data_IF_758128383661
#
_entry.id   IF_758128383661
#
_cell.length_a   1.000
_cell.length_b   1.000
_cell.length_c   1.000
_cell.angle_alpha   90.00
_cell.angle_beta   90.00
_cell.angle_gamma   90.00
#
_symmetry.space_group_name_H-M   'P 1'
#
loop_
_entity.id
_entity.type
_entity.pdbx_description
1 polymer ?
#
# COMPACT_ATOMS: atom_id res chain seq x y z
N UNK A 1 26.04 3.57 14.50
CA UNK A 1 26.59 2.31 15.03
C UNK A 1 27.87 2.27 14.01
N UNK A 2 28.02 2.82 13.28
CA UNK A 2 29.59 2.65 12.63
C UNK A 2 30.38 3.85 13.56
N UNK A 3 30.03 4.47 13.94
CA UNK A 3 30.98 6.09 14.93
C UNK A 3 30.75 4.89 15.85
N UNK A 4 30.23 4.44 16.57
CA UNK A 4 30.44 4.06 18.09
C UNK A 4 31.06 2.41 17.84
N UNK A 5 31.82 2.00 16.72
CA UNK A 5 32.28 1.01 16.68
C UNK A 5 31.37 -0.48 16.81
N UNK A 6 30.11 -0.37 16.02
CA UNK A 6 29.13 -1.84 16.84
C UNK A 6 29.11 -2.31 15.47
N UNK A 7 29.20 -4.03 15.78
CA UNK A 7 29.25 -4.98 15.04
C UNK A 7 28.41 -5.10 13.56
N UNK A 8 26.91 -4.77 13.99
CA UNK A 8 25.98 -5.07 13.48
C UNK A 8 25.94 -3.40 12.22
N UNK A 9 26.74 -2.43 12.39
CA UNK A 9 26.99 -1.38 11.53
C UNK A 9 27.10 -1.63 10.02
N UNK A 10 27.09 -2.95 9.57
CA UNK A 10 27.14 -2.92 8.06
C UNK A 10 25.92 -4.56 7.82
N UNK A 11 25.26 -4.50 8.84
CA UNK A 11 24.19 -5.31 8.52
C UNK A 11 23.22 -4.75 7.68
N UNK A 12 22.62 -5.58 6.84
CA UNK A 12 21.49 -5.16 5.99
C UNK A 12 20.21 -4.69 6.76
N UNK A 13 19.68 -3.80 6.45
CA UNK A 13 18.06 -3.62 7.41
C UNK A 13 17.37 -5.16 7.05
N UNK A 14 16.36 -5.95 8.04
CA UNK A 14 16.01 -6.56 7.98
C UNK A 14 14.78 -5.88 7.22
N UNK A 15 14.32 -6.48 6.15
CA UNK A 15 12.91 -5.93 5.56
C UNK A 15 11.87 -7.06 5.10
N UNK A 16 12.43 -8.23 5.30
CA UNK A 16 11.04 -9.67 5.86
C UNK A 16 10.66 -9.64 7.19
N UNK A 17 9.49 -10.23 7.48
CA UNK A 17 8.50 -10.36 8.19
C UNK A 17 9.06 -11.40 8.99
N UNK A 18 10.19 -11.46 10.35
CA UNK A 18 10.75 -12.64 11.11
C UNK A 18 10.32 -13.55 11.41
N UNK A 19 9.09 -13.36 11.31
CA UNK A 19 8.10 -14.86 12.00
C UNK A 19 7.45 -15.75 10.67
N UNK A 20 7.54 -15.01 9.29
CA UNK A 20 7.46 -15.78 7.86
C UNK A 20 8.46 -16.12 7.29
N UNK A 21 9.33 -16.77 7.50
CA UNK A 21 11.19 -17.24 7.54
C UNK A 21 11.38 -17.90 6.07
N UNK A 22 9.96 -18.36 5.31
CA UNK A 22 9.74 -19.00 4.06
C UNK A 22 9.18 -17.82 2.91
N UNK A 23 9.01 -16.88 3.86
CA UNK A 23 8.22 -15.67 3.06
C UNK A 23 7.11 -15.80 2.57
N UNK A 24 6.13 -17.05 2.65
CA UNK A 24 5.41 -17.33 1.90
C UNK A 24 4.14 -17.05 2.82
N UNK A 25 3.72 -15.30 2.67
CA UNK A 25 2.54 -14.93 2.88
C UNK A 25 1.24 -15.60 3.07
N UNK A 26 0.89 -16.13 1.49
CA UNK A 26 -0.11 -16.49 1.46
C UNK A 26 -0.64 -17.82 2.43
N UNK A 27 0.23 -18.76 2.66
CA UNK A 27 0.29 -19.92 2.98
C UNK A 27 0.03 -19.21 4.77
N UNK A 28 0.98 -18.72 5.18
CA UNK A 28 0.76 -17.85 6.27
C UNK A 28 0.06 -17.56 6.80
N UNK A 29 -1.20 -16.58 5.65
CA UNK A 29 -2.78 -15.93 6.01
C UNK A 29 -3.58 -17.29 6.23
N UNK A 30 -3.64 -17.78 5.16
CA UNK A 30 -4.45 -19.46 5.12
C UNK A 30 -4.69 -20.17 6.32
N UNK A 31 -3.12 -20.31 6.90
CA UNK A 31 -2.99 -21.24 8.52
C UNK A 31 -3.45 -20.35 9.55
N UNK A 32 -3.26 -18.98 9.16
CA UNK A 32 -3.43 -18.23 10.76
C UNK A 32 -5.04 -17.78 10.90
N UNK A 33 -5.43 -17.56 9.53
CA UNK A 33 -6.91 -16.87 9.53
C UNK A 33 -7.78 -18.34 9.66
N UNK A 34 -8.75 -18.15 10.85
CA UNK A 34 -9.87 -18.94 10.89
C UNK A 34 -10.57 -18.89 10.43
N UNK A 35 -10.97 -17.54 9.75
CA UNK A 35 -12.48 -17.20 9.26
C UNK A 35 -11.46 -17.27 7.11
N UNK A 36 -12.82 -18.19 6.55
CA UNK A 36 -12.48 -18.69 5.22
C UNK A 36 -11.60 -17.33 4.00
N UNK A 37 -10.09 -17.71 4.28
CA UNK A 37 -9.47 -16.96 2.89
C UNK A 37 -10.15 -17.15 1.89
N UNK A 38 -10.97 -16.12 1.27
CA UNK A 38 -10.66 -16.68 -0.32
C UNK A 38 -10.09 -17.49 -1.40
N UNK A 39 -10.55 -18.14 -2.02
CA UNK A 39 -10.12 -19.21 -2.82
C UNK A 39 -10.14 -18.56 -4.44
N UNK A 40 -9.73 -19.25 -5.58
CA UNK A 40 -9.72 -19.13 -6.29
C UNK A 40 -10.39 -18.29 -6.80
N UNK A 41 -10.24 -16.94 -7.84
CA UNK A 41 -11.43 -16.02 -8.25
C UNK A 41 -11.02 -15.68 -9.27
N UNK A 42 -11.19 -14.60 -10.15
CA UNK A 42 -10.45 -14.08 -11.46
C UNK A 42 -10.13 -12.41 -11.59
N UNK A 43 -9.13 -12.66 -12.35
CA UNK A 43 -8.30 -11.74 -12.59
C UNK A 43 -9.31 -10.58 -13.75
N UNK A 44 -9.52 -9.78 -13.36
CA UNK A 44 -10.47 -8.73 -14.30
C UNK A 44 -9.82 -7.11 -15.06
N UNK A 45 -10.18 -7.12 -15.94
CA UNK A 45 -9.43 -5.65 -16.63
C UNK A 45 -10.11 -4.63 -15.72
N UNK A 46 -9.63 -3.08 -15.94
CA UNK A 46 -10.31 -2.28 -15.91
C UNK A 46 -11.49 -1.91 -16.24
N UNK A 47 -11.98 -2.42 -17.05
CA UNK A 47 -12.97 -2.06 -17.77
C UNK A 47 -13.95 -3.86 -17.65
N UNK A 48 -13.86 -4.71 -16.72
CA UNK A 48 -14.45 -5.54 -16.30
C UNK A 48 -14.60 -7.05 -17.11
N UNK A 49 -13.92 -6.78 -18.02
CA UNK A 49 -13.51 -8.21 -19.04
C UNK A 49 -12.73 -9.13 -18.12
N UNK A 50 -13.33 -10.31 -17.77
CA UNK A 50 -12.31 -11.52 -17.28
C UNK A 50 -11.19 -11.90 -17.96
N UNK A 51 -9.96 -11.90 -17.31
CA UNK A 51 -8.50 -12.16 -18.21
C UNK A 51 -8.50 -13.47 -17.81
N UNK A 52 -8.53 -14.00 -17.16
CA UNK A 52 -7.88 -15.26 -16.11
C UNK A 52 -8.34 -15.64 -14.77
N UNK A 53 -7.78 -16.75 -14.19
CA UNK A 53 -7.96 -17.27 -13.14
C UNK A 53 -6.70 -17.00 -11.92
N UNK A 54 -7.09 -16.32 -11.06
CA UNK A 54 -5.63 -16.34 -9.67
C UNK A 54 -6.01 -17.35 -8.91
N UNK A 55 -5.14 -17.32 -7.83
CA UNK A 55 -5.06 -18.77 -6.89
C UNK A 55 -6.04 -18.37 -5.54
N UNK A 56 -6.15 -16.84 -4.99
CA UNK A 56 -6.81 -16.36 -4.21
C UNK A 56 -6.15 -15.08 -3.95
N UNK A 57 -6.93 -13.54 -3.43
CA UNK A 57 -6.79 -12.58 -3.27
C UNK A 57 -4.82 -12.11 -2.33
N UNK A 58 -5.03 -13.37 -2.00
CA UNK A 58 -3.80 -13.08 -0.80
C UNK A 58 -2.55 -13.14 -0.81
N UNK A 59 -2.14 -13.70 -2.33
CA UNK A 59 -1.22 -14.03 -3.20
C UNK A 59 -1.18 -12.47 -3.83
N UNK A 60 -1.74 -11.68 -3.93
CA UNK A 60 -1.21 -10.67 -5.03
C UNK A 60 -1.23 -9.15 -4.37
N UNK A 61 -0.61 -8.53 -4.44
CA UNK A 61 -0.25 -6.86 -4.03
C UNK A 61 -0.25 -5.81 -5.10
N UNK A 62 -1.01 -4.58 -4.73
CA UNK A 62 -1.44 -3.51 -5.80
C UNK A 62 -0.03 -3.11 -6.00
N UNK A 63 0.35 -2.59 -7.73
CA UNK A 63 1.45 -2.69 -8.37
C UNK A 63 2.12 -4.27 -8.53
N UNK A 64 1.87 -4.71 -8.29
CA UNK A 64 2.93 -6.40 -8.36
C UNK A 64 2.40 -6.28 -10.03
N UNK A 65 3.82 -6.97 -10.59
CA UNK A 65 3.65 -7.46 -12.22
C UNK A 65 4.06 -8.84 -12.25
N UNK A 66 4.32 -8.92 -11.90
CA UNK A 66 5.04 -10.64 -11.56
C UNK A 66 4.31 -11.54 -11.20
N UNK A 67 4.42 -12.85 -11.50
CA UNK A 67 3.38 -14.30 -11.10
C UNK A 67 2.24 -13.93 -11.29
N UNK A 68 1.41 -13.26 -12.10
CA UNK A 68 0.45 -12.86 -12.67
C UNK A 68 0.07 -14.09 -13.42
N UNK A 69 0.90 -14.86 -14.05
CA UNK A 69 0.55 -15.94 -15.15
C UNK A 69 -0.35 -15.42 -16.23
N UNK A 70 -0.71 -13.95 -16.44
CA UNK A 70 -1.28 -13.72 -17.62
C UNK A 70 -0.38 -13.34 -19.08
N UNK A 71 -0.97 -13.87 -20.34
CA UNK A 71 -0.29 -13.61 -21.68
C UNK A 71 -1.01 -12.25 -22.32
N UNK A 72 -0.64 -11.61 -21.74
CA UNK A 72 -1.53 -9.96 -22.48
C UNK A 72 -0.31 -9.38 -23.64
N UNK A 73 0.79 -9.94 -23.75
CA UNK A 73 1.73 -9.71 -25.02
C UNK A 73 1.88 -8.18 -24.66
N UNK A 74 1.94 -7.26 -23.38
CA UNK A 74 2.65 -6.28 -22.86
C UNK A 74 2.74 -6.83 -21.46
N UNK A 75 3.19 -5.74 -20.58
CA UNK A 75 3.64 -5.31 -18.86
C UNK A 75 2.22 -5.12 -18.32
N UNK A 76 1.54 -6.01 -17.73
CA UNK A 76 -0.09 -5.35 -16.75
C UNK A 76 0.97 -5.63 -15.31
N UNK A 77 -0.30 -4.91 -14.56
CA UNK A 77 -0.24 -4.56 -13.13
C UNK A 77 -1.46 -5.26 -12.33
N UNK A 78 -1.42 -5.01 -10.85
CA UNK A 78 -2.40 -5.20 -10.39
C UNK A 78 -3.04 -3.71 -9.68
N UNK A 79 -4.05 -3.27 -10.46
CA UNK A 79 -3.94 -2.11 -9.55
C UNK A 79 -5.43 -1.89 -8.93
N UNK A 80 -5.82 -2.85 -8.62
CA UNK A 80 -6.94 -2.98 -7.64
C UNK A 80 -7.39 -4.74 -7.02
N UNK A 81 -7.33 -4.89 -5.59
CA UNK A 81 -8.06 -6.18 -5.56
C UNK A 81 -9.11 -5.79 -4.57
N UNK A 82 -10.36 -6.44 -4.99
CA UNK A 82 -11.60 -6.07 -4.40
C UNK A 82 -12.04 -7.41 -3.40
N UNK A 83 -12.08 -7.65 -2.61
CA UNK A 83 -12.35 -8.91 -1.52
C UNK A 83 -13.57 -8.93 -1.78
N UNK A 84 -14.59 -8.38 -1.53
CA UNK A 84 -15.75 -8.74 -1.88
C UNK A 84 -16.53 -9.50 -3.16
N UNK A 85 -15.83 -9.50 -4.01
CA UNK A 85 -15.97 -9.88 -5.57
C UNK A 85 -15.17 -11.01 -5.43
N UNK A 86 -14.17 -10.70 -4.50
CA UNK A 86 -13.01 -11.52 -4.93
C UNK A 86 -12.14 -11.89 -6.26
N UNK A 87 -12.17 -10.27 -6.75
CA UNK A 87 -11.37 -10.48 -7.78
C UNK A 87 -10.38 -9.46 -7.72
N UNK A 88 -8.96 -9.63 -8.48
CA UNK A 88 -7.75 -8.73 -8.84
C UNK A 88 -8.14 -7.99 -10.15
N UNK A 89 -7.97 -6.53 -10.22
CA UNK A 89 -8.38 -5.62 -11.27
C UNK A 89 -6.52 -5.43 -11.82
N UNK A 90 -6.89 -5.79 -12.95
CA UNK A 90 -5.46 -6.11 -13.65
C UNK A 90 -5.75 -4.89 -14.43
N UNK A 91 -4.62 -3.79 -14.85
CA UNK A 91 -4.68 -2.76 -15.50
C UNK A 91 -3.40 -2.04 -16.36
N UNK A 92 -2.81 -1.20 -16.92
CA UNK A 92 -1.49 -0.51 -17.04
C UNK A 92 -0.95 -0.28 -16.44
N UNK A 93 0.72 0.19 -16.71
CA UNK A 93 1.00 0.96 -15.68
C UNK A 93 0.85 2.31 -15.43
N UNK A 94 0.31 2.80 -15.98
CA UNK A 94 -0.54 4.34 -15.69
C UNK A 94 -1.93 4.24 -14.75
N UNK A 95 -2.50 3.19 -15.03
CA UNK A 95 -3.57 2.72 -13.83
C UNK A 95 -3.42 2.67 -12.24
N UNK A 96 -2.11 1.97 -12.32
CA UNK A 96 -1.57 2.30 -10.83
C UNK A 96 -0.94 3.40 -10.09
N UNK A 97 -1.30 4.46 -10.55
CA UNK A 97 -1.01 6.19 -10.04
C UNK A 97 -2.17 6.49 -9.73
N UNK A 98 -2.59 7.11 -8.91
CA UNK A 98 -3.08 8.19 -8.10
C UNK A 98 -2.49 9.47 -7.32
N UNK A 99 -3.78 10.55 -7.45
CA UNK A 99 -3.50 11.59 -7.32
C UNK A 99 -4.52 12.06 -5.64
N UNK A 100 -4.85 10.65 -5.13
CA UNK A 100 -5.95 11.10 -4.34
C UNK A 100 -5.61 9.64 -3.47
N UNK A 101 -5.47 9.99 -1.84
CA UNK A 101 -5.96 8.41 -0.94
C UNK A 101 -6.83 9.32 0.23
N UNK A 102 -7.40 8.26 0.85
CA UNK A 102 -8.00 8.93 1.87
C UNK A 102 -7.35 7.64 2.65
N UNK A 103 -7.55 7.81 4.12
CA UNK A 103 -6.65 7.42 5.47
C UNK A 103 -7.59 7.90 6.60
N UNK A 104 -7.43 6.66 7.48
CA UNK A 104 -8.17 6.32 9.09
C UNK A 104 -7.49 6.02 9.97
N UNK A 105 -7.62 6.14 11.12
CA UNK A 105 -6.76 5.79 12.29
C UNK A 105 -6.30 6.69 12.45
N UNK A 106 -6.18 7.72 12.31
CA UNK A 106 -5.33 8.68 12.48
C UNK A 106 -4.55 9.15 14.48
N UNK A 107 -3.32 9.20 13.70
CA UNK A 107 -2.59 9.58 14.94
C UNK A 107 -1.35 11.02 14.45
N UNK A 108 -1.85 11.98 15.20
CA UNK A 108 -1.18 13.20 15.46
C UNK A 108 -0.10 13.10 16.28
N UNK A 109 0.77 13.71 15.91
CA UNK A 109 2.64 13.43 16.45
C UNK A 109 2.89 15.49 17.00
N UNK A 110 2.98 15.47 16.14
CA UNK A 110 3.65 17.05 16.58
C UNK A 110 2.30 18.09 16.45
N UNK A 111 1.53 17.73 16.02
CA UNK A 111 0.31 18.82 16.74
C UNK A 111 -1.53 18.05 17.23
N UNK A 112 -2.11 18.86 17.55
CA UNK A 112 -3.11 18.40 18.60
C UNK A 112 -4.15 17.77 17.29
N UNK A 113 -4.17 18.62 16.54
CA UNK A 113 -5.25 18.25 15.36
C UNK A 113 -4.36 18.73 13.85
N UNK A 114 -5.70 18.53 13.11
CA UNK A 114 -5.54 19.20 11.84
C UNK A 114 -6.94 20.05 11.53
N UNK A 115 -6.84 21.06 11.87
CA UNK A 115 -8.11 22.28 12.14
C UNK A 115 -7.83 22.54 10.35
N UNK A 116 -7.13 23.27 10.05
CA UNK A 116 -7.49 23.49 8.16
C UNK A 116 -6.81 22.62 7.61
N UNK A 117 -6.78 22.89 5.81
CA UNK A 117 -6.04 22.30 4.98
C UNK A 117 -5.00 22.49 5.27
N UNK A 118 -3.19 21.41 4.97
CA UNK A 118 -2.04 21.79 5.26
C UNK A 118 -1.19 20.85 4.48
N UNK A 119 -0.68 22.04 3.72
CA UNK A 119 0.09 21.25 2.73
C UNK A 119 1.52 20.82 3.63
N UNK A 120 1.72 19.50 3.19
CA UNK A 120 2.69 18.14 3.78
C UNK A 120 3.44 17.34 2.98
N UNK A 121 4.46 16.76 2.74
CA UNK A 121 4.68 15.90 2.29
C UNK A 121 4.66 14.41 2.87
N UNK A 122 3.95 13.47 1.89
CA UNK A 122 3.92 12.02 2.65
C UNK A 122 4.55 10.88 2.17
N UNK A 123 4.71 9.58 2.82
CA UNK A 123 5.21 9.08 2.32
C UNK A 123 4.14 7.46 2.32
N UNK A 124 3.88 6.51 1.98
CA UNK A 124 2.77 5.91 1.36
C UNK A 124 3.29 4.11 1.77
N UNK A 125 4.90 4.31 1.84
CA UNK A 125 5.26 3.08 2.14
C UNK A 125 7.20 3.37 2.90
N UNK A 126 7.63 2.64 3.25
CA UNK A 126 8.93 2.85 3.68
C UNK A 126 9.81 2.98 2.53
N UNK A 127 9.86 2.71 1.69
CA UNK A 127 10.47 2.84 0.34
C UNK A 127 10.40 3.94 -0.54
N UNK A 128 9.24 4.87 -0.34
CA UNK A 128 8.88 6.04 -0.85
C UNK A 128 9.68 7.26 -0.64
N UNK A 129 10.66 7.71 -0.98
CA UNK A 129 10.71 9.28 -0.86
C UNK A 129 10.14 9.83 -0.52
N UNK A 130 8.34 9.85 -0.31
CA UNK A 130 7.52 10.84 -0.40
C UNK A 130 7.41 11.81 -0.97
N UNK A 131 6.08 12.48 -1.34
CA UNK A 131 5.54 13.38 -2.23
C UNK A 131 4.56 14.34 -1.74
N UNK A 132 5.07 15.72 -1.98
CA UNK A 132 4.13 16.63 -1.78
C UNK A 132 2.70 16.66 -1.89
N UNK A 133 1.73 16.96 -0.81
CA UNK A 133 0.38 17.01 -0.90
C UNK A 133 -0.21 17.89 -0.21
N UNK A 134 -1.75 18.52 -0.29
CA UNK A 134 -2.72 18.83 0.19
C UNK A 134 -3.34 17.81 1.59
N UNK A 135 -3.49 18.11 2.89
CA UNK A 135 -4.21 17.16 3.80
C UNK A 135 -5.39 18.00 4.37
N UNK A 136 -6.57 17.25 3.96
CA UNK A 136 -7.97 18.06 4.26
C UNK A 136 -8.64 16.88 5.31
N UNK A 137 -9.69 17.59 6.23
CA UNK A 137 -10.07 16.54 7.21
C UNK A 137 -11.25 16.78 6.50
N UNK A 138 -11.90 15.01 6.19
CA UNK A 138 -13.06 14.89 6.10
C UNK A 138 -14.38 14.24 6.55
N UNK A 139 -13.64 13.67 7.88
CA UNK A 139 -14.35 12.97 9.25
C UNK A 139 -13.77 13.21 10.40
N UNK A 140 -14.55 12.83 11.13
CA UNK A 140 -14.12 12.98 12.67
C UNK A 140 -12.28 12.38 12.66
N UNK A 141 -12.25 11.22 12.15
CA UNK A 141 -11.29 10.18 12.02
C UNK A 141 -10.66 10.04 10.33
N UNK A 142 -10.73 11.03 9.83
CA UNK A 142 -10.72 10.91 8.29
C UNK A 142 -10.18 11.44 7.48
N UNK A 143 -9.08 11.44 6.90
CA UNK A 143 -8.29 12.23 5.89
C UNK A 143 -7.96 12.22 4.63
N UNK A 144 -8.43 12.99 3.86
CA UNK A 144 -8.06 13.04 2.24
C UNK A 144 -6.90 13.69 2.20
N UNK A 145 -5.75 12.82 1.49
CA UNK A 145 -4.87 13.46 0.72
C UNK A 145 -4.53 13.99 -0.54
N UNK A 146 -3.99 14.69 -1.29
CA UNK A 146 -4.38 14.78 -2.83
C UNK A 146 -2.65 15.64 -3.23
N UNK A 147 -2.13 15.07 -3.82
CA UNK A 147 -0.83 14.66 -3.97
C UNK A 147 -0.59 15.62 -5.01
N UNK A 148 0.43 16.48 -5.25
CA UNK A 148 0.73 17.57 -6.04
C UNK A 148 0.86 16.80 -7.58
N UNK A 149 1.91 15.44 -7.68
CA UNK A 149 1.91 14.45 -8.41
C UNK A 149 1.81 13.21 -8.21
N UNK A 150 1.40 12.64 -9.33
CA UNK A 150 0.83 10.78 -9.21
C UNK A 150 1.64 10.27 -8.07
N UNK A 151 1.35 9.39 -7.43
CA UNK A 151 1.89 8.46 -6.19
C UNK A 151 1.59 7.15 -7.01
N UNK A 152 2.43 6.41 -7.27
CA UNK A 152 2.81 4.54 -7.61
C UNK A 152 2.26 3.91 -6.41
N UNK A 153 0.71 2.99 -6.39
CA UNK A 153 0.39 1.84 -5.42
C UNK A 153 0.00 1.99 -4.12
N UNK A 154 -0.78 3.63 -4.41
CA UNK A 154 -1.91 3.48 -3.10
C UNK A 154 -2.70 2.46 -2.96
N UNK A 155 -2.09 1.59 -1.63
CA UNK A 155 -2.57 0.40 -1.36
C UNK A 155 -3.22 0.52 -0.05
N UNK A 156 -4.47 -0.03 0.43
CA UNK A 156 -5.16 -0.10 1.06
C UNK A 156 -4.44 -0.74 2.39
N UNK A 157 -4.95 -0.57 3.81
CA UNK A 157 -4.25 -1.50 5.33
C UNK A 157 -2.81 -0.80 5.04
N UNK A 158 -2.17 0.01 4.06
CA UNK A 158 -0.64 0.01 4.35
C UNK A 158 -1.03 1.67 5.00
N UNK A 159 0.09 2.18 5.88
CA UNK A 159 0.14 2.98 6.63
C UNK A 159 0.74 4.64 5.50
N UNK A 160 0.52 5.46 5.87
CA UNK A 160 0.25 6.96 4.91
C UNK A 160 0.93 8.05 6.33
N UNK A 161 2.25 8.24 5.88
CA UNK A 161 2.82 9.29 7.20
C UNK A 161 2.94 10.37 6.35
N UNK A 162 2.78 11.90 7.29
CA UNK A 162 3.09 13.31 7.41
C UNK A 162 3.87 13.88 7.45
N UNK A 163 4.80 14.30 6.46
CA UNK A 163 5.77 15.37 7.73
C UNK A 163 5.58 17.00 7.18
N UNK A 164 6.07 17.39 7.65
CA UNK A 164 6.21 18.84 7.94
C UNK A 164 8.09 19.13 7.98
N UNK A 165 8.33 19.37 6.94
CA UNK A 165 9.88 19.50 6.92
C UNK A 165 10.18 17.58 7.41
N UNK A 166 11.51 17.75 8.93
CA UNK A 166 11.87 16.87 9.40
C UNK A 166 11.14 16.47 10.52
N UNK A 167 10.18 16.84 10.71
CA UNK A 167 9.16 16.41 11.56
C UNK A 167 8.07 15.40 11.07
N UNK A 168 7.77 14.65 11.93
CA UNK A 168 6.39 13.49 11.85
C UNK A 168 5.28 14.36 11.98
N UNK A 169 4.46 14.83 11.42
CA UNK A 169 3.41 15.79 11.64
C UNK A 169 2.41 14.41 12.44
N UNK A 170 2.35 13.06 11.59
CA UNK A 170 1.23 12.29 11.65
C UNK A 170 1.10 11.17 10.85
N UNK A 171 0.36 10.22 11.22
CA UNK A 171 -0.56 9.91 9.83
C UNK A 171 -1.72 9.01 9.71
N UNK A 172 -1.89 7.78 9.35
CA UNK A 172 -3.18 7.44 9.31
C UNK A 172 -2.88 5.93 8.59
N UNK A 173 -3.69 4.67 8.51
CA UNK A 173 -4.19 3.59 7.50
C UNK A 173 -5.24 4.00 6.43
N UNK A 174 -4.07 3.70 4.80
CA UNK A 174 -4.83 3.87 3.66
C UNK A 174 -5.97 3.10 3.71
N UNK A 175 -7.09 3.63 3.12
CA UNK A 175 -8.07 3.11 2.76
C UNK A 175 -8.55 2.22 1.43
#
# INVERSE_FOLDING_TARGET
AREAGLPVAHKKDSQEICFIPDHDYAAFIERECTDSVPGPGNFVSVTGEILGKHKGITHYTVGQRKGLNLSMGHPVFVTRINPETNEVIIGENEDVFSRTLTCSGLNFMSVPALEQPMRVKAKIRYGHSGTFCLIEKTGEDRIKCTFEEPVRAVTPGQAVVFYDGEYVLGGGTIE
#
